data_IF_821066685941
#
_entry.id   IF_821066685941
#
_cell.length_a   1.000
_cell.length_b   1.000
_cell.length_c   1.000
_cell.angle_alpha   90.00
_cell.angle_beta   90.00
_cell.angle_gamma   90.00
#
_symmetry.space_group_name_H-M   'P 1'
#
loop_
_entity.id
_entity.type
_entity.pdbx_description
1 polymer ?
#
# COMPACT_ATOMS: atom_id res chain seq x y z
N UNK A 1 -5.24 2.01 -9.84
CA UNK A 1 -4.92 2.85 -11.15
C UNK A 1 -3.55 3.83 -10.63
N UNK A 2 -3.76 5.22 -10.05
CA UNK A 2 -2.59 5.82 -9.93
C UNK A 2 -2.02 5.30 -8.82
N UNK A 3 -1.74 4.76 -7.74
CA UNK A 3 -0.91 4.35 -6.82
C UNK A 3 -0.30 2.64 -7.16
N UNK A 4 -0.66 2.09 -8.43
CA UNK A 4 -0.59 0.87 -9.19
C UNK A 4 0.62 1.21 -10.00
N UNK A 5 0.51 2.34 -10.88
CA UNK A 5 1.03 2.79 -12.10
C UNK A 5 2.55 3.47 -11.30
N UNK A 6 2.41 4.03 -10.26
CA UNK A 6 3.61 4.85 -9.48
C UNK A 6 4.71 3.60 -9.48
N UNK A 7 4.25 2.56 -8.78
CA UNK A 7 4.85 1.58 -7.86
C UNK A 7 5.95 0.98 -8.40
N UNK A 8 5.67 0.60 -9.90
CA UNK A 8 6.88 -0.16 -11.03
C UNK A 8 7.68 0.48 -11.29
N UNK A 9 7.62 1.90 -11.72
CA UNK A 9 9.24 2.75 -12.31
C UNK A 9 9.67 2.85 -10.76
N UNK A 10 8.77 3.17 -9.59
CA UNK A 10 9.79 3.67 -8.07
C UNK A 10 10.16 2.62 -7.47
N UNK A 11 10.26 1.44 -7.85
CA UNK A 11 10.56 0.24 -7.21
C UNK A 11 11.66 -0.15 -8.08
N UNK A 12 11.29 0.28 -9.32
CA UNK A 12 12.69 -0.07 -10.40
C UNK A 12 13.88 1.13 -9.76
N UNK A 13 13.72 2.20 -9.48
CA UNK A 13 14.41 2.98 -9.39
C UNK A 13 15.22 3.10 -7.96
N UNK A 14 14.39 2.62 -6.98
CA UNK A 14 14.46 2.40 -5.74
C UNK A 14 15.70 1.35 -5.32
N UNK A 15 15.70 0.32 -6.21
CA UNK A 15 16.70 -0.82 -6.60
C UNK A 15 18.15 -0.69 -7.05
N UNK A 16 18.23 0.54 -7.11
CA UNK A 16 19.47 1.33 -7.99
C UNK A 16 20.25 2.13 -6.55
N UNK A 17 20.03 1.92 -5.38
CA UNK A 17 20.39 2.95 -4.06
C UNK A 17 20.45 1.53 -3.44
N UNK A 18 21.28 1.42 -2.24
CA UNK A 18 21.23 0.67 -0.99
C UNK A 18 20.43 0.94 -0.01
N UNK A 19 20.36 1.00 0.76
CA UNK A 19 19.15 1.43 2.45
C UNK A 19 20.26 2.44 3.39
N UNK A 20 21.63 2.59 3.32
CA UNK A 20 22.18 3.26 3.70
C UNK A 20 22.22 4.70 2.96
N UNK A 21 21.87 5.06 1.90
CA UNK A 21 21.64 5.66 0.62
C UNK A 21 20.33 5.93 1.19
N UNK A 22 19.43 5.33 0.52
CA UNK A 22 17.86 5.93 0.43
C UNK A 22 17.12 4.84 1.23
N UNK A 23 16.09 5.47 2.53
CA UNK A 23 15.41 4.89 3.41
C UNK A 23 14.01 5.06 2.26
N UNK A 24 13.08 4.23 2.15
CA UNK A 24 11.57 4.14 1.53
C UNK A 24 10.92 3.78 2.74
N UNK A 25 9.29 4.27 2.95
CA UNK A 25 8.46 4.33 4.11
C UNK A 25 7.38 4.30 3.04
N UNK A 26 6.69 3.10 3.37
CA UNK A 26 5.51 3.40 2.13
C UNK A 26 3.87 3.82 3.73
N UNK A 27 3.17 4.88 3.80
CA UNK A 27 1.97 4.78 4.51
C UNK A 27 0.60 4.40 3.63
N UNK A 28 -0.08 3.62 4.35
CA UNK A 28 -1.54 3.19 3.46
C UNK A 28 -2.40 4.42 3.89
N UNK A 29 -3.28 5.16 3.23
CA UNK A 29 -3.90 6.40 3.07
C UNK A 29 -5.20 5.31 2.39
N UNK A 30 -6.41 5.28 2.74
CA UNK A 30 -7.30 5.08 2.56
C UNK A 30 -8.40 6.47 2.12
N UNK A 31 -8.59 6.72 1.09
CA UNK A 31 -9.66 7.98 0.77
C UNK A 31 -10.52 7.39 0.59
N UNK A 32 -11.72 8.13 1.40
CA UNK A 32 -13.41 7.58 1.76
C UNK A 32 -14.22 7.79 0.41
N UNK A 33 -14.11 7.60 -0.92
CA UNK A 33 -14.61 7.41 -2.10
C UNK A 33 -13.67 5.75 -2.74
N UNK A 34 -13.45 5.12 -1.53
CA UNK A 34 -12.94 3.58 -1.88
C UNK A 34 -13.36 3.02 -0.84
N UNK A 35 -14.77 2.00 -1.07
CA UNK A 35 -15.74 1.04 -0.12
C UNK A 35 -14.72 0.00 1.03
N UNK A 36 -13.72 -0.19 0.07
CA UNK A 36 -13.14 -1.31 0.91
C UNK A 36 -11.45 -1.12 0.50
N UNK A 37 -11.17 0.46 0.83
CA UNK A 37 -9.91 0.87 1.03
C UNK A 37 -9.07 0.78 2.38
N UNK A 38 -9.92 1.26 3.51
CA UNK A 38 -9.71 0.85 4.79
C UNK A 38 -9.34 -0.62 5.17
N UNK A 39 -9.76 -1.27 4.44
CA UNK A 39 -9.63 -3.40 4.86
C UNK A 39 -8.30 -3.74 3.86
N UNK A 40 -7.95 -2.90 2.54
CA UNK A 40 -6.96 -3.08 1.83
C UNK A 40 -5.59 -2.85 2.26
N UNK A 41 -5.58 -1.13 3.48
CA UNK A 41 -4.43 -0.46 3.92
C UNK A 41 -4.21 -1.39 5.00
N UNK A 42 -5.31 -2.32 5.50
CA UNK A 42 -4.94 -3.05 6.88
C UNK A 42 -4.26 -4.17 6.14
N UNK A 43 -4.36 -4.73 5.16
CA UNK A 43 -3.48 -5.79 4.82
C UNK A 43 -2.56 -5.85 4.74
N UNK A 44 -1.62 -4.44 4.36
CA UNK A 44 -0.20 -4.38 4.53
C UNK A 44 0.07 -5.06 6.26
N UNK A 45 -0.46 -4.53 7.37
CA UNK A 45 0.03 -4.78 8.57
C UNK A 45 -0.80 -6.00 9.10
N UNK A 46 -1.48 -6.73 8.59
CA UNK A 46 -1.74 -8.35 8.57
C UNK A 46 -1.06 -8.86 8.15
N UNK A 47 -0.14 -8.74 7.07
CA UNK A 47 1.22 -9.56 6.08
C UNK A 47 2.17 -9.43 7.01
N UNK A 48 2.93 -8.31 7.46
CA UNK A 48 3.78 -7.87 8.37
C UNK A 48 3.50 -7.91 9.27
N UNK A 49 2.39 -8.54 10.59
CA UNK A 49 2.04 -9.76 11.45
C UNK A 49 2.45 -11.10 11.26
N UNK A 50 2.12 -11.34 10.36
CA UNK A 50 2.39 -12.70 10.17
C UNK A 50 3.70 -13.01 9.60
N UNK A 51 4.77 -12.28 9.49
CA UNK A 51 6.04 -11.91 8.66
C UNK A 51 6.52 -11.99 7.42
N UNK A 52 5.05 -11.64 6.72
CA UNK A 52 5.80 -11.48 5.40
C UNK A 52 5.82 -9.62 5.42
N UNK A 53 6.46 -9.64 4.01
CA UNK A 53 6.77 -8.84 3.06
C UNK A 53 5.50 -7.85 3.10
N UNK A 54 5.57 -6.57 3.61
CA UNK A 54 3.77 -5.72 3.21
C UNK A 54 4.14 -5.02 1.42
N UNK A 55 4.98 -5.12 1.59
CA UNK A 55 5.04 -4.70 -0.50
C UNK A 55 4.59 -5.78 -1.16
N UNK A 56 4.84 -7.57 -0.46
CA UNK A 56 3.97 -8.29 -1.59
C UNK A 56 2.51 -8.27 -1.30
N UNK A 57 1.89 -7.74 -0.25
CA UNK A 57 0.63 -7.77 -0.45
C UNK A 57 0.17 -6.37 -0.72
N UNK A 58 0.84 -5.49 -1.33
CA UNK A 58 0.68 -4.32 -1.79
C UNK A 58 0.58 -4.88 -3.28
N UNK A 59 1.39 -4.93 -3.60
CA UNK A 59 1.57 -6.11 -5.31
C UNK A 59 0.65 -7.01 -5.12
N UNK A 60 0.03 -7.64 -4.39
CA UNK A 60 -1.13 -8.67 -4.63
C UNK A 60 -2.40 -7.52 -4.83
N UNK A 61 -2.62 -6.87 -3.69
CA UNK A 61 -3.97 -5.77 -3.83
C UNK A 61 -3.88 -4.71 -5.50
N UNK A 62 -2.66 -4.52 -6.03
CA UNK A 62 -2.34 -4.06 -7.46
C UNK A 62 -3.28 -4.79 -8.34
N UNK A 63 -2.62 -6.50 -8.07
CA UNK A 63 -3.05 -7.18 -9.28
C UNK A 63 -4.69 -7.73 -9.31
N UNK A 64 -5.03 -7.41 -8.13
CA UNK A 64 -6.45 -7.96 -7.92
C UNK A 64 -7.41 -6.82 -7.64
N UNK A 65 -6.68 -5.51 -8.03
CA UNK A 65 -7.85 -4.42 -7.36
C UNK A 65 -9.41 -4.54 -8.04
N UNK A 66 -9.16 -4.74 -9.43
CA UNK A 66 -10.67 -4.68 -10.00
C UNK A 66 -11.74 -5.66 -9.17
N UNK A 67 -11.33 -6.53 -8.51
CA UNK A 67 -12.68 -7.26 -7.55
C UNK A 67 -13.04 -6.99 -6.28
N UNK A 68 -11.88 -5.67 -6.27
CA UNK A 68 -12.64 -4.51 -4.66
C UNK A 68 -13.18 -3.29 -5.47
N UNK A 69 -13.53 -3.40 -6.78
CA UNK A 69 -14.35 -2.35 -7.19
C UNK A 69 -15.75 -2.10 -6.72
N UNK A 70 -16.64 -0.82 -6.74
CA UNK A 70 -17.99 -0.70 -6.13
C UNK A 70 -18.73 -1.57 -6.76
N UNK A 71 -18.25 -1.89 -8.26
CA UNK A 71 -19.63 -3.18 -9.08
C UNK A 71 -19.27 -4.12 -8.50
N UNK A 72 -18.49 -4.54 -8.82
CA UNK A 72 -17.89 -5.96 -8.31
C UNK A 72 -18.24 -6.41 -6.58
N UNK A 73 -18.50 -6.03 -5.63
CA UNK A 73 -18.89 -5.92 -4.21
C UNK A 73 -19.56 -5.25 -3.97
N UNK A 74 -20.81 -5.14 -5.07
CA UNK A 74 -22.11 -4.58 -4.73
C UNK A 74 -23.12 -5.50 -3.81
N UNK A 75 -23.17 -6.77 -4.22
CA UNK A 75 -24.13 -7.53 -3.96
C UNK A 75 -23.43 -8.34 -3.22
N UNK A 76 -21.77 -8.13 -2.65
CA UNK A 76 -21.57 -8.96 -1.69
C UNK A 76 -21.74 -8.54 -0.35
N UNK A 77 -21.72 -9.21 0.83
CA UNK A 77 -21.78 -9.28 2.64
C UNK A 77 -20.27 -8.12 3.14
N UNK A 78 -20.40 -7.91 3.92
CA UNK A 78 -19.19 -7.62 4.20
C UNK A 78 -18.16 -8.76 4.83
N UNK A 79 -18.58 -10.02 5.04
CA UNK A 79 -17.65 -11.26 5.44
C UNK A 79 -17.25 -11.52 4.19
N UNK A 80 -18.06 -12.04 2.83
CA UNK A 80 -17.71 -12.43 1.74
C UNK A 80 -16.42 -11.51 0.96
N UNK A 81 -16.73 -9.90 0.94
CA UNK A 81 -15.76 -9.14 0.88
C UNK A 81 -13.99 -9.62 1.27
N UNK A 82 -13.97 -9.84 2.47
CA UNK A 82 -12.97 -10.10 3.87
C UNK A 82 -12.32 -11.55 3.55
N UNK A 83 -14.12 -12.47 3.18
CA UNK A 83 -13.22 -13.93 2.35
C UNK A 83 -12.12 -13.94 1.33
N UNK A 84 -12.70 -12.95 -0.04
CA UNK A 84 -11.77 -12.10 -1.32
C UNK A 84 -10.98 -11.33 -0.56
N UNK A 85 -10.49 -10.81 0.63
CA UNK A 85 -8.98 -10.49 0.79
C UNK A 85 -8.14 -11.75 1.25
N UNK A 86 -8.74 -12.54 1.97
CA UNK A 86 -8.16 -13.14 2.90
C UNK A 86 -7.85 -14.69 1.35
N UNK A 87 -8.69 -14.91 0.57
CA UNK A 87 -8.31 -15.46 -0.71
C UNK A 87 -6.65 -14.75 -1.80
N UNK A 88 -6.99 -13.46 -1.59
CA UNK A 88 -5.82 -12.61 -2.02
C UNK A 88 -4.03 -12.89 -1.26
N UNK A 89 -4.33 -13.01 -0.19
CA UNK A 89 -3.44 -13.67 0.71
C UNK A 89 -2.80 -14.68 0.66
N UNK A 90 -3.78 -15.75 0.37
CA UNK A 90 -3.22 -17.53 0.48
C UNK A 90 -2.97 -17.40 -1.22
N UNK A 91 -3.53 -16.94 -1.92
CA UNK A 91 -2.80 -17.47 -3.41
C UNK A 91 -1.79 -16.23 -3.45
N UNK A 92 -1.87 -15.60 -2.83
CA UNK A 92 -0.36 -14.29 -3.50
C UNK A 92 1.05 -15.34 -3.20
N UNK A 93 1.90 -15.47 -3.93
CA UNK A 93 3.16 -16.38 -3.78
C UNK A 93 4.00 -15.32 -3.47
N UNK A 94 4.07 -14.49 -2.66
CA UNK A 94 4.81 -13.79 -1.89
C UNK A 94 4.49 -13.86 -0.80
N UNK A 95 3.35 -14.00 0.03
CA UNK A 95 2.38 -14.06 1.03
C UNK A 95 2.19 -15.52 2.04
N UNK A 96 1.50 -16.28 0.95
CA UNK A 96 0.82 -17.76 0.88
C UNK A 96 0.29 -17.67 2.94
N UNK A 97 -0.61 -16.82 3.20
CA UNK A 97 -0.84 -16.57 4.35
C UNK A 97 -2.48 -17.25 4.53
N UNK A 98 -2.55 -18.59 5.68
CA UNK A 98 -4.29 -19.27 4.74
C UNK A 98 -5.15 -17.51 4.98
N UNK A 99 -6.17 -18.21 4.33
CA UNK A 99 -6.89 -17.35 4.25
C UNK A 99 -7.97 -16.91 5.43
N UNK A 100 -8.26 -18.20 6.50
CA UNK A 100 -8.83 -17.73 7.78
C UNK A 100 -8.18 -16.55 8.63
N UNK A 101 -6.55 -17.27 8.43
CA UNK A 101 -5.85 -16.29 9.47
C UNK A 101 -5.35 -15.24 8.79
N UNK A 102 -5.54 -14.22 8.02
CA UNK A 102 -5.47 -13.35 7.31
C UNK A 102 -7.08 -12.81 7.78
N UNK A 103 -7.82 -13.59 7.50
CA UNK A 103 -9.18 -12.75 7.52
C UNK A 103 -9.48 -12.61 9.25
N UNK A 104 -8.53 -13.55 9.93
CA UNK A 104 -8.67 -12.82 11.48
C UNK A 104 -7.94 -11.80 11.76
N UNK A 105 -6.27 -11.77 11.47
CA UNK A 105 -5.66 -10.42 11.45
C UNK A 105 -6.19 -9.19 11.00
N UNK A 106 -7.43 -9.38 9.64
CA UNK A 106 -7.61 -8.26 9.33
C UNK A 106 -9.08 -7.51 10.40
N UNK A 107 -9.64 -8.59 11.09
CA UNK A 107 -10.98 -8.33 12.23
C UNK A 107 -9.83 -7.98 13.61
N UNK A 108 -8.38 -7.92 14.04
CA UNK A 108 -8.04 -8.31 15.17
C UNK A 108 -7.88 -6.72 15.13
N UNK A 109 -7.88 -6.05 16.79
CA UNK A 109 -7.18 -5.06 17.12
C UNK A 109 -6.09 -4.38 16.86
N UNK A 110 -4.82 -5.20 17.00
CA UNK A 110 -3.50 -4.17 16.91
C UNK A 110 -3.47 -3.83 15.35
N UNK A 111 -3.67 -4.81 14.28
CA UNK A 111 -4.29 -4.20 12.79
C UNK A 111 -4.74 -3.10 12.63
N UNK A 112 -5.71 -3.08 13.35
CA UNK A 112 -6.66 -1.85 13.31
C UNK A 112 -6.42 -0.86 13.42
N UNK A 113 -5.80 -0.84 15.17
CA UNK A 113 -4.83 0.44 15.50
C UNK A 113 -3.90 0.90 14.94
N UNK A 114 -2.76 0.06 14.07
CA UNK A 114 -1.78 0.45 13.08
C UNK A 114 -2.51 1.37 11.98
N UNK A 115 -3.48 0.67 10.98
CA UNK A 115 -4.34 1.23 10.06
C UNK A 115 -4.33 2.19 10.61
N UNK A 116 -5.00 2.31 11.72
CA UNK A 116 -5.48 4.05 11.99
C UNK A 116 -4.39 5.34 12.26
N UNK A 117 -3.40 4.80 12.95
CA UNK A 117 -2.11 5.22 12.89
C UNK A 117 -1.13 6.05 11.77
N UNK A 118 -1.08 5.03 10.95
CA UNK A 118 -0.74 5.38 9.29
C UNK A 118 -1.82 6.56 8.42
N UNK A 119 -3.44 6.31 8.36
CA UNK A 119 -3.91 7.33 8.31
C UNK A 119 -4.50 8.82 8.76
N UNK A 120 -4.18 8.24 10.05
CA UNK A 120 -3.88 9.78 10.50
C UNK A 120 -2.80 10.16 10.57
N UNK A 121 -2.00 9.68 10.23
CA UNK A 121 -0.40 10.66 9.90
C UNK A 121 -0.62 10.93 8.39
N UNK A 122 -1.41 10.08 7.36
CA UNK A 122 -1.52 11.32 6.11
C UNK A 122 -2.61 12.41 6.72
N UNK A 123 -4.00 12.05 7.31
CA UNK A 123 -4.28 13.28 7.49
C UNK A 123 -3.34 14.76 8.41
N UNK A 124 -2.84 14.31 8.84
CA UNK A 124 -1.37 15.37 9.63
C UNK A 124 -0.85 15.81 8.80
N UNK A 125 -0.64 15.35 7.50
CA UNK A 125 0.29 15.54 6.68
C UNK A 125 -0.79 16.39 5.60
N UNK A 126 -2.16 16.50 5.78
CA UNK A 126 -2.73 17.27 4.38
C UNK A 126 -2.62 16.06 3.39
N UNK A 127 -2.63 14.64 3.42
CA UNK A 127 -2.78 14.16 1.82
C UNK A 127 -3.89 14.09 2.18
N UNK A 128 -4.57 14.25 0.97
CA UNK A 128 -5.80 14.58 0.11
C UNK A 128 -6.08 13.63 -1.03
N UNK A 129 -4.98 12.93 -1.66
CA UNK A 129 -4.82 12.22 -2.84
C UNK A 129 -3.88 11.06 -2.50
N UNK A 130 -3.87 10.19 -3.21
CA UNK A 130 -2.88 9.25 -3.81
C UNK A 130 -2.56 8.82 -4.29
N UNK A 131 -1.31 8.72 -4.99
CA UNK A 131 0.04 8.76 -4.19
C UNK A 131 0.24 10.12 -3.81
N UNK A 132 0.76 10.72 -2.80
CA UNK A 132 1.35 11.82 -2.44
C UNK A 132 2.60 11.58 -1.75
N UNK A 133 4.06 12.30 -2.15
CA UNK A 133 5.18 12.10 -2.14
C UNK A 133 5.48 12.86 -0.89
N UNK A 134 6.46 12.66 -0.14
CA UNK A 134 7.72 13.07 0.77
C UNK A 134 9.25 13.05 0.70
N UNK A 135 10.17 13.89 0.32
CA UNK A 135 11.36 13.56 0.97
C UNK A 135 11.89 13.74 2.36
N UNK A 136 12.46 13.26 3.31
CA UNK A 136 13.12 13.95 4.08
C UNK A 136 12.30 14.86 4.97
N UNK A 137 10.39 14.38 5.08
CA UNK A 137 9.53 15.40 5.51
C UNK A 137 9.17 16.07 4.89
N UNK A 138 9.63 16.84 3.92
CA UNK A 138 8.66 17.71 2.60
C UNK A 138 8.18 17.37 1.78
N UNK A 139 6.55 17.59 1.53
CA UNK A 139 6.13 17.68 0.27
C UNK A 139 6.77 17.83 -0.92
N UNK A 140 6.72 17.28 -2.06
CA UNK A 140 7.05 17.52 -3.48
C UNK A 140 6.33 17.23 -4.43
N UNK A 141 6.46 17.65 -5.48
CA UNK A 141 5.15 17.56 -6.96
C UNK A 141 5.96 16.32 -7.69
N UNK A 142 5.44 15.09 -7.36
CA UNK A 142 5.41 14.09 -8.19
C UNK A 142 4.25 13.57 -8.85
N UNK A 143 3.97 13.13 -9.32
CA UNK A 143 2.50 12.43 -10.53
C UNK A 143 3.03 10.74 -10.64
N UNK A 144 1.71 10.03 -11.02
CA UNK A 144 1.77 8.67 -11.31
C UNK A 144 2.62 8.17 -12.47
N UNK A 145 2.95 9.56 -13.49
CA UNK A 145 3.57 9.50 -14.80
C UNK A 145 5.48 9.66 -14.79
N UNK A 146 5.47 9.38 -13.40
CA UNK A 146 7.10 9.55 -13.10
C UNK A 146 7.91 8.30 -13.86
N UNK A 147 8.89 8.30 -14.65
CA UNK A 147 9.55 7.56 -15.04
C UNK A 147 10.44 6.61 -14.02
N UNK A 148 10.82 6.00 -13.95
CA UNK A 148 12.55 5.38 -13.63
C UNK A 148 13.83 6.21 -13.36
N UNK A 149 13.86 6.49 -14.50
CA UNK A 149 14.98 7.70 -15.00
C UNK A 149 14.39 9.42 -13.80
N UNK A 150 13.40 9.75 -13.88
CA UNK A 150 12.81 10.60 -13.05
C UNK A 150 13.29 10.89 -11.43
N UNK A 151 12.56 9.68 -11.31
CA UNK A 151 12.82 9.10 -9.75
C UNK A 151 14.66 8.80 -9.76
N UNK A 152 15.19 8.22 -10.51
CA UNK A 152 16.93 8.66 -9.84
C UNK A 152 17.12 9.97 -9.88
N UNK A 153 16.61 10.66 -10.74
CA UNK A 153 17.40 11.78 -10.85
C UNK A 153 16.65 12.78 -9.44
N UNK A 154 15.40 12.81 -9.15
CA UNK A 154 15.35 13.19 -7.82
C UNK A 154 16.29 12.26 -6.74
N UNK A 155 16.35 11.09 -6.53
CA UNK A 155 17.05 10.79 -5.42
C UNK A 155 18.31 10.91 -5.85
N UNK A 156 18.98 11.14 -6.87
CA UNK A 156 20.32 12.00 -6.61
C UNK A 156 20.52 13.05 -6.18
N UNK A 157 19.83 13.97 -6.35
CA UNK A 157 19.22 15.45 -5.94
C UNK A 157 18.93 15.33 -4.46
N UNK A 158 18.51 15.23 -3.67
CA UNK A 158 17.96 14.61 -2.52
C UNK A 158 19.49 13.90 -1.98
N UNK A 159 20.24 13.03 -2.53
CA UNK A 159 21.41 12.68 -1.74
C UNK A 159 22.78 13.82 -1.90
N UNK A 160 22.41 14.55 -2.65
CA UNK A 160 23.54 16.08 -3.04
C UNK A 160 22.98 16.63 -2.11
N UNK A 161 21.92 16.83 -0.86
CA UNK A 161 21.91 18.13 0.23
C UNK A 161 22.77 17.59 0.99
#
# INVERSE_FOLDING_TARGET
>A
MFAQDTWGPLKAALAEFNSAQIGFTMHTFSLANHRYGFTAASGAHAAENAHKDPFAWMEAMFANQDKFWDEPTDNLTGTQVFELFGQVAEDAPGLRIPKDEFVAALKSRPVNLATRTTWKLGCANAVSNTPTFFANGARFAADDTWTKAQWVQFFNQVLSQ
#
